data_IF_843306125511
#
_entry.id   IF_843306125511
#
_cell.length_a   1.000
_cell.length_b   1.000
_cell.length_c   1.000
_cell.angle_alpha   90.00
_cell.angle_beta   90.00
_cell.angle_gamma   90.00
#
_symmetry.space_group_name_H-M   'P 1'
#
loop_
_entity.id
_entity.type
_entity.pdbx_description
1 polymer ?
#
# COMPACT_ATOMS: atom_id res chain seq x y z
N UNK A 1 2.06 -1.17 -10.31
CA UNK A 1 2.15 -2.59 -10.71
C UNK A 1 1.84 -3.33 -9.27
N UNK A 2 0.83 -4.22 -9.26
CA UNK A 2 0.49 -4.98 -7.99
C UNK A 2 1.86 -6.45 -8.10
N UNK A 3 2.07 -6.32 -6.98
CA UNK A 3 3.50 -6.93 -6.40
C UNK A 3 2.84 -8.42 -6.58
N UNK A 4 1.47 -9.16 -5.68
CA UNK A 4 1.04 -10.42 -5.10
C UNK A 4 -0.26 -10.49 -5.78
N UNK A 5 -1.03 -11.01 -6.51
CA UNK A 5 -2.12 -11.82 -6.36
C UNK A 5 -2.86 -10.70 -5.68
N UNK A 6 -4.19 -10.14 -5.99
CA UNK A 6 -4.91 -9.55 -4.78
C UNK A 6 -6.40 -9.40 -5.65
N UNK A 7 -7.10 -10.05 -4.45
CA UNK A 7 -8.41 -8.94 -4.18
C UNK A 7 -8.92 -7.89 -3.70
N UNK A 8 -9.68 -7.25 -4.81
CA UNK A 8 -10.13 -5.67 -4.43
C UNK A 8 -11.99 -5.96 -4.50
N UNK A 9 -11.85 -5.25 -3.04
CA UNK A 9 -13.57 -5.73 -2.45
C UNK A 9 -14.12 -4.27 -2.54
N UNK A 10 -13.75 -3.17 -2.64
CA UNK A 10 -14.15 -1.43 -2.79
C UNK A 10 -13.17 -0.36 -3.35
N UNK A 11 -13.46 0.48 -3.60
CA UNK A 11 -12.83 1.83 -4.02
C UNK A 11 -13.30 3.25 -3.13
N UNK A 12 -12.67 4.17 -2.74
CA UNK A 12 -13.05 5.09 -2.33
C UNK A 12 -12.46 6.11 -2.55
N UNK A 13 -12.86 6.86 -4.11
CA UNK A 13 -12.68 8.25 -4.81
C UNK A 13 -12.66 9.28 -4.16
N UNK A 14 -11.93 10.12 -3.71
CA UNK A 14 -11.11 11.52 -2.95
C UNK A 14 -10.74 12.59 -4.26
N UNK A 15 -11.28 13.49 -4.65
CA UNK A 15 -10.58 14.81 -5.17
C UNK A 15 -11.50 15.97 -4.19
N UNK A 16 -10.98 17.57 -4.15
CA UNK A 16 -11.45 18.42 -3.93
C UNK A 16 -12.36 19.17 -4.89
N UNK A 17 -12.71 20.58 -4.28
CA UNK A 17 -13.66 21.18 -5.34
C UNK A 17 -13.98 21.18 -7.01
N UNK A 18 -12.55 21.34 -7.35
CA UNK A 18 -12.20 21.99 -8.56
C UNK A 18 -12.41 20.37 -9.37
N UNK A 19 -12.43 19.47 -8.72
CA UNK A 19 -12.12 18.07 -9.49
C UNK A 19 -13.36 17.73 -10.42
N UNK A 20 -13.25 17.21 -11.61
CA UNK A 20 -14.31 17.38 -12.37
C UNK A 20 -14.89 15.41 -13.07
N UNK A 21 -13.46 14.99 -13.22
CA UNK A 21 -13.64 12.68 -13.60
C UNK A 21 -12.50 12.21 -13.04
N UNK A 22 -13.19 11.09 -12.71
CA UNK A 22 -11.66 10.08 -11.85
C UNK A 22 -12.48 9.14 -12.74
N UNK A 23 -11.19 8.26 -13.13
CA UNK A 23 -11.18 7.14 -14.19
C UNK A 23 -10.36 6.22 -13.87
N UNK A 24 -10.30 4.68 -13.39
CA UNK A 24 -9.45 3.99 -12.89
C UNK A 24 -10.10 2.68 -14.14
N UNK A 25 -8.61 2.29 -14.24
CA UNK A 25 -8.50 1.07 -14.85
C UNK A 25 -7.31 0.26 -14.43
N UNK A 26 -7.10 -1.30 -14.42
CA UNK A 26 -6.56 -2.17 -14.22
C UNK A 26 -6.12 -2.84 -15.48
N UNK A 27 -4.80 -3.14 -16.29
CA UNK A 27 -4.13 -3.75 -16.86
C UNK A 27 -3.67 -5.05 -16.51
N UNK A 28 -4.23 -6.61 -17.33
CA UNK A 28 -3.59 -7.65 -16.67
C UNK A 28 -2.29 -7.86 -17.28
N UNK A 29 -1.30 -8.81 -16.59
CA UNK A 29 -0.92 -9.31 -17.55
C UNK A 29 -0.82 -9.46 -19.07
N UNK A 30 -1.57 -10.42 -19.55
CA UNK A 30 -2.54 -10.81 -20.20
C UNK A 30 -2.81 -9.29 -21.43
N UNK A 31 -2.35 -8.71 -21.02
CA UNK A 31 -2.92 -7.15 -21.31
C UNK A 31 -4.77 -6.81 -21.42
N UNK A 32 -5.32 -7.55 -21.24
CA UNK A 32 -6.63 -7.49 -20.65
C UNK A 32 -6.86 -6.21 -19.62
N UNK A 33 -8.15 -5.41 -20.10
CA UNK A 33 -7.88 -3.96 -19.35
C UNK A 33 -9.63 -3.99 -18.85
N UNK A 34 -9.71 -3.79 -17.20
CA UNK A 34 -10.88 -4.27 -16.21
C UNK A 34 -10.96 -2.60 -16.09
N UNK A 35 -12.06 -2.56 -16.18
CA UNK A 35 -12.74 -0.85 -15.87
C UNK A 35 -12.76 -1.00 -13.98
N UNK A 36 -11.87 -0.15 -13.36
CA UNK A 36 -12.37 -0.14 -11.78
C UNK A 36 -13.21 0.61 -11.46
N UNK A 37 -13.56 2.21 -11.91
CA UNK A 37 -14.19 2.98 -11.27
C UNK A 37 -14.39 4.16 -12.50
N UNK A 38 -15.31 4.50 -13.30
CA UNK A 38 -15.82 5.93 -13.47
C UNK A 38 -16.60 6.79 -13.37
N UNK A 39 -16.00 8.00 -12.60
CA UNK A 39 -16.94 9.36 -12.18
C UNK A 39 -16.85 10.01 -13.28
N UNK A 40 -17.80 10.34 -14.05
CA UNK A 40 -17.69 11.78 -14.87
C UNK A 40 -18.25 13.12 -15.09
N UNK A 41 -18.44 13.09 -14.29
CA UNK A 41 -19.10 14.47 -13.12
C UNK A 41 -18.97 14.28 -11.37
N UNK A 42 -18.18 14.51 -10.89
CA UNK A 42 -17.49 15.01 -9.81
C UNK A 42 -18.34 15.94 -8.64
N UNK A 43 -18.83 15.29 -7.87
CA UNK A 43 -19.55 16.19 -6.68
C UNK A 43 -18.65 15.93 -5.39
N UNK A 44 -18.14 16.88 -4.81
CA UNK A 44 -17.03 16.49 -3.43
C UNK A 44 -18.32 16.41 -2.34
N UNK A 45 -19.17 16.55 -2.49
CA UNK A 45 -20.55 16.28 -1.57
C UNK A 45 -21.17 14.87 -1.39
N UNK A 46 -20.53 14.27 -2.28
CA UNK A 46 -20.91 12.95 -2.64
C UNK A 46 -19.69 11.70 -3.02
N UNK A 47 -19.32 11.72 -1.90
CA UNK A 47 -18.06 11.08 -2.17
C UNK A 47 -18.01 9.63 -1.30
N UNK A 48 -18.06 8.55 -1.54
CA UNK A 48 -18.77 7.62 -1.11
C UNK A 48 -17.56 6.38 -1.61
N UNK A 49 -17.71 5.14 -0.45
CA UNK A 49 -17.16 3.81 -0.41
C UNK A 49 -18.04 2.61 -1.59
N UNK A 50 -16.84 3.12 -2.83
CA UNK A 50 -17.92 2.15 -3.90
C UNK A 50 -17.39 0.31 -3.67
N UNK A 51 -18.38 -0.49 -3.10
CA UNK A 51 -18.16 -2.02 -2.95
C UNK A 51 -18.60 -2.52 -4.31
N UNK A 52 -17.36 -3.60 -4.82
CA UNK A 52 -18.15 -4.51 -5.97
C UNK A 52 -18.92 -5.61 -5.14
N UNK A 53 -20.05 -6.18 -6.08
CA UNK A 53 -20.90 -7.28 -5.91
C UNK A 53 -20.35 -8.68 -5.18
N UNK A 54 -18.68 -8.79 -5.67
CA UNK A 54 -17.76 -10.05 -5.52
C UNK A 54 -16.68 -8.63 -5.52
N UNK A 55 -15.70 -9.89 -4.88
CA UNK A 55 -14.21 -9.18 -5.05
C UNK A 55 -14.07 -9.34 -6.60
N UNK A 56 -12.97 -8.82 -6.61
CA UNK A 56 -12.55 -8.51 -8.30
C UNK A 56 -11.31 -8.69 -7.68
N UNK A 57 -10.73 -10.20 -8.46
CA UNK A 57 -9.19 -10.64 -8.17
C UNK A 57 -7.74 -10.20 -9.38
N UNK A 58 -7.12 -9.79 -9.22
CA UNK A 58 -6.34 -9.13 -9.95
C UNK A 58 -4.76 -9.91 -9.65
N UNK A 59 -4.65 -10.34 -11.12
CA UNK A 59 -3.14 -11.49 -11.02
C UNK A 59 -1.51 -10.28 -10.31
N UNK A 60 -1.10 -10.71 -9.85
CA UNK A 60 0.24 -9.90 -9.81
C UNK A 60 0.91 -9.49 -11.42
N UNK A 61 1.72 -8.32 -11.43
CA UNK A 61 1.74 -7.94 -12.60
C UNK A 61 0.78 -7.13 -13.29
N UNK A 62 0.02 -6.91 -12.78
CA UNK A 62 -1.22 -5.71 -13.40
C UNK A 62 -0.68 -4.54 -12.84
N UNK A 63 -1.07 -4.04 -13.97
CA UNK A 63 -0.98 -2.31 -13.69
C UNK A 63 -2.39 -1.77 -13.57
N UNK A 64 -2.24 -0.69 -12.64
CA UNK A 64 -3.14 0.32 -11.84
C UNK A 64 -2.80 1.58 -13.03
N UNK A 65 -3.66 2.63 -13.87
CA UNK A 65 -3.80 3.44 -14.26
C UNK A 65 -5.03 3.93 -13.66
N UNK A 66 -4.69 5.45 -12.86
CA UNK A 66 -6.00 5.93 -12.37
C UNK A 66 -5.66 7.92 -13.08
N UNK A 67 -6.71 8.43 -13.40
CA UNK A 67 -6.92 9.46 -14.11
C UNK A 67 -7.91 10.25 -13.59
N UNK A 68 -7.37 11.95 -12.67
CA UNK A 68 -8.19 12.79 -12.48
C UNK A 68 -8.07 13.54 -13.47
N UNK A 69 -9.67 14.50 -13.59
CA UNK A 69 -9.43 15.60 -14.82
C UNK A 69 -9.92 16.64 -13.51
N UNK A 70 -9.36 18.39 -13.73
CA UNK A 70 -9.99 19.14 -12.81
C UNK A 70 -10.09 20.44 -13.70
N UNK A 71 -11.36 21.11 -13.43
CA UNK A 71 -11.58 22.48 -14.26
C UNK A 71 -11.48 23.24 -13.27
N UNK A 72 -10.42 24.27 -12.86
CA UNK A 72 -10.34 25.67 -12.43
C UNK A 72 -10.48 26.73 -13.19
N UNK A 73 -11.68 26.90 -13.84
CA UNK A 73 -11.86 27.96 -14.88
C UNK A 73 -13.34 28.51 -13.91
N UNK A 74 -13.42 29.87 -15.04
CA UNK A 74 -14.92 30.78 -14.02
C UNK A 74 -16.51 29.79 -14.40
N UNK A 75 -16.50 29.04 -15.65
CA UNK A 75 -17.66 28.12 -15.72
C UNK A 75 -17.44 27.05 -15.12
N UNK A 76 -16.58 26.71 -13.94
CA UNK A 76 -16.88 25.63 -13.24
C UNK A 76 -18.22 26.26 -11.94
N UNK A 77 -18.94 26.12 -11.49
CA UNK A 77 -20.08 26.31 -10.38
C UNK A 77 -19.22 25.97 -9.24
N UNK A 78 -18.59 25.08 -8.88
CA UNK A 78 -18.01 24.65 -7.82
C UNK A 78 -16.54 25.09 -7.31
N UNK A 79 -16.00 25.39 -8.33
CA UNK A 79 -14.70 26.70 -8.00
C UNK A 79 -14.79 27.86 -6.87
N UNK A 80 -14.19 27.40 -6.06
CA UNK A 80 -14.13 28.18 -4.82
C UNK A 80 -13.74 30.01 -4.75
N UNK A 81 -13.25 29.85 -6.21
CA UNK A 81 -12.30 31.23 -6.54
C UNK A 81 -13.07 31.67 -7.70
N UNK A 82 -13.49 33.25 -7.27
CA UNK A 82 -14.22 34.34 -8.69
C UNK A 82 -13.47 35.20 -8.83
N UNK A 83 -12.52 36.17 -9.37
CA UNK A 83 -11.65 35.10 -10.53
C UNK A 83 -11.04 33.97 -10.28
N UNK A 84 -11.18 32.88 -11.01
CA UNK A 84 -10.16 31.42 -10.56
C UNK A 84 -8.68 31.93 -9.97
N UNK A 85 -8.23 31.10 -9.66
CA UNK A 85 -7.17 31.70 -8.53
C UNK A 85 -5.95 30.18 -9.19
N UNK A 86 -4.89 30.50 -9.20
CA UNK A 86 -3.86 29.26 -8.72
C UNK A 86 -4.24 28.56 -8.22
N UNK A 87 -4.53 27.07 -8.54
CA UNK A 87 -4.65 26.05 -7.37
C UNK A 87 -2.71 25.46 -7.40
N UNK A 88 -2.78 25.05 -6.22
CA UNK A 88 -1.23 23.93 -5.80
C UNK A 88 -2.10 23.04 -5.08
N UNK A 89 -1.04 21.62 -4.75
CA UNK A 89 -1.62 20.44 -4.02
C UNK A 89 -1.65 21.03 -2.93
N UNK A 90 -2.51 20.89 -2.04
CA UNK A 90 -2.37 20.94 -0.39
C UNK A 90 -3.65 20.52 -0.13
N UNK A 91 -3.87 20.48 1.50
CA UNK A 91 -4.88 19.58 2.31
C UNK A 91 -6.26 20.57 2.74
N UNK A 92 -6.49 21.68 1.91
CA UNK A 92 -7.53 22.52 1.97
C UNK A 92 -8.97 22.29 1.04
N UNK A 93 -9.63 22.65 1.29
CA UNK A 93 -10.87 21.61 -0.31
C UNK A 93 -10.62 22.84 -1.05
N UNK A 94 -10.00 23.77 -1.17
CA UNK A 94 -10.16 24.70 -2.13
C UNK A 94 -8.80 24.85 -3.07
N UNK A 95 -7.61 23.62 -2.37
CA UNK A 95 -6.24 23.32 -2.79
C UNK A 95 -6.88 22.22 -3.92
N UNK A 96 -5.65 21.78 -4.83
CA UNK A 96 -5.76 20.64 -5.66
C UNK A 96 -5.72 19.47 -4.52
N UNK A 97 -6.35 18.05 -4.71
CA UNK A 97 -6.24 16.89 -4.48
C UNK A 97 -6.97 15.94 -5.21
N UNK A 98 -6.66 15.08 -5.45
CA UNK A 98 -7.27 13.61 -5.56
C UNK A 98 -6.35 12.32 -5.15
N UNK A 99 -7.29 11.42 -4.67
CA UNK A 99 -6.60 10.27 -4.24
C UNK A 99 -7.80 8.91 -4.79
N UNK A 100 -7.25 7.85 -5.09
CA UNK A 100 -8.50 6.71 -4.79
C UNK A 100 -7.71 5.50 -3.88
N UNK A 101 -8.37 5.43 -2.70
CA UNK A 101 -8.09 4.29 -1.98
C UNK A 101 -8.25 2.87 -2.41
N UNK A 102 -7.93 1.74 -2.22
CA UNK A 102 -8.43 0.62 -2.42
C UNK A 102 -8.50 -0.13 -1.03
N UNK A 103 -9.88 -1.15 -1.19
CA UNK A 103 -9.82 -1.71 -0.09
C UNK A 103 -9.60 -3.02 -0.39
N UNK A 104 -8.34 -3.69 -0.34
CA UNK A 104 -7.49 -4.70 -1.08
C UNK A 104 -7.22 -6.15 0.14
N UNK A 105 -6.77 -7.01 -0.30
CA UNK A 105 -6.14 -7.93 0.24
C UNK A 105 -5.57 -8.82 -0.93
N UNK A 106 -4.09 -8.93 -0.20
CA UNK A 106 -3.13 -9.47 -1.23
C UNK A 106 -3.15 -11.12 -1.15
N UNK A 107 -3.23 -11.95 -1.52
CA UNK A 107 -3.68 -13.13 -1.64
C UNK A 107 -2.72 -14.31 -2.09
N UNK A 108 -1.99 -13.92 -2.68
CA UNK A 108 -0.35 -14.34 -3.07
C UNK A 108 0.58 -13.85 -2.13
N UNK A 109 2.12 -14.69 -1.83
CA UNK A 109 3.07 -14.33 -1.41
C UNK A 109 3.25 -13.71 -2.16
N UNK A 110 4.18 -12.53 -1.10
CA UNK A 110 4.92 -11.23 -1.98
C UNK A 110 5.91 -11.68 -2.67
N UNK A 111 6.41 -11.34 -3.82
CA UNK A 111 7.68 -11.46 -4.73
C UNK A 111 9.06 -11.82 -3.86
N UNK A 112 9.76 -12.38 -3.97
CA UNK A 112 11.31 -12.78 -3.32
C UNK A 112 11.94 -11.22 -3.09
N UNK A 113 11.83 -10.48 -4.11
CA UNK A 113 12.28 -8.75 -3.76
C UNK A 113 11.69 -8.11 -2.69
N UNK A 114 10.55 -8.42 -3.00
CA UNK A 114 9.57 -7.29 -2.08
C UNK A 114 9.84 -7.51 -0.23
N UNK A 115 10.19 -9.23 -0.73
CA UNK A 115 10.10 -9.90 0.86
C UNK A 115 11.44 -9.34 1.69
N UNK A 116 12.42 -9.74 0.74
CA UNK A 116 13.58 -8.95 1.28
C UNK A 116 13.96 -7.13 1.48
N UNK A 117 12.79 -6.76 0.49
CA UNK A 117 13.10 -5.33 0.95
C UNK A 117 12.23 -4.48 1.92
N UNK A 118 11.16 -5.43 2.03
CA UNK A 118 10.28 -5.35 3.69
C UNK A 118 11.01 -5.90 5.16
N UNK A 119 11.62 -7.27 4.96
CA UNK A 119 13.03 -7.25 5.28
C UNK A 119 14.04 -7.02 5.87
N UNK A 120 14.59 -6.20 5.05
CA UNK A 120 15.47 -5.31 5.45
C UNK A 120 14.99 -3.95 6.04
N UNK A 121 14.29 -3.42 5.54
CA UNK A 121 13.53 -2.20 6.29
C UNK A 121 13.39 -2.58 7.77
N UNK A 122 12.46 -3.71 7.89
CA UNK A 122 12.50 -3.97 9.41
C UNK A 122 13.92 -4.50 10.37
N UNK A 123 14.60 -5.03 9.47
CA UNK A 123 15.78 -5.67 10.18
C UNK A 123 16.37 -4.02 10.59
N UNK A 124 16.92 -2.86 9.94
CA UNK A 124 17.03 -1.79 10.14
C UNK A 124 16.52 -0.95 11.44
N UNK A 125 15.25 -1.76 10.99
CA UNK A 125 14.50 -0.51 12.44
C UNK A 125 14.77 -1.35 14.15
N UNK A 126 14.80 -2.66 13.78
CA UNK A 126 15.14 -3.71 14.89
C UNK A 126 16.69 -3.23 15.58
N UNK A 127 17.69 -3.48 14.67
CA UNK A 127 18.80 -3.40 14.65
C UNK A 127 19.22 -2.19 15.54
N UNK A 128 19.79 -2.38 16.64
CA UNK A 128 19.99 -0.98 17.30
C UNK A 128 21.18 -0.67 17.83
N UNK A 129 21.71 -1.42 17.91
CA UNK A 129 23.36 -1.37 18.43
C UNK A 129 23.95 -1.17 16.75
N UNK A 130 23.65 -1.58 15.42
CA UNK A 130 23.78 -1.58 14.03
C UNK A 130 25.18 -2.46 13.81
N UNK A 131 25.44 -3.60 14.43
CA UNK A 131 25.80 -4.77 13.91
C UNK A 131 25.63 -5.27 12.84
N UNK A 132 24.32 -5.28 12.38
CA UNK A 132 24.11 -5.80 10.58
C UNK A 132 22.80 -7.46 11.58
N UNK A 133 23.16 -7.75 12.66
CA UNK A 133 22.64 -9.08 13.37
C UNK A 133 21.45 -8.39 14.24
N UNK A 134 20.48 -9.45 13.96
CA UNK A 134 19.20 -9.21 15.07
C UNK A 134 19.61 -10.30 16.25
N UNK A 135 19.37 -9.40 17.77
CA UNK A 135 19.82 -10.74 18.84
C UNK A 135 18.32 -10.32 19.33
N UNK A 136 18.37 -11.20 20.72
CA UNK A 136 17.38 -11.75 21.23
C UNK A 136 16.63 -10.40 21.94
N UNK A 137 17.33 -9.48 22.55
CA UNK A 137 16.87 -8.39 22.89
C UNK A 137 16.38 -7.59 22.31
N UNK A 138 16.98 -7.57 20.90
CA UNK A 138 16.03 -6.62 19.71
C UNK A 138 14.96 -7.21 19.19
N UNK A 139 15.27 -8.68 19.63
CA UNK A 139 14.02 -9.02 18.71
C UNK A 139 12.49 -8.78 19.77
N UNK A 140 13.22 -9.49 21.45
CA UNK A 140 12.49 -9.16 22.15
C UNK A 140 11.57 -7.95 22.20
N UNK A 141 11.98 -7.15 21.86
CA UNK A 141 11.83 -4.93 21.73
C UNK A 141 10.71 -4.98 20.68
N UNK A 142 10.69 -6.05 19.64
CA UNK A 142 9.77 -6.06 18.33
C UNK A 142 8.53 -6.85 18.65
N UNK A 143 8.63 -7.76 19.30
CA UNK A 143 7.48 -8.67 19.25
C UNK A 143 7.18 -8.58 21.08
N UNK A 144 7.12 -7.20 21.82
CA UNK A 144 6.75 -6.99 23.08
C UNK A 144 7.13 -8.12 24.04
N UNK A 145 6.22 -8.28 25.24
CA UNK A 145 6.87 -9.60 26.45
C UNK A 145 6.81 -10.53 26.02
N UNK A 146 7.16 -10.88 25.20
CA UNK A 146 7.40 -12.13 24.62
C UNK A 146 8.25 -13.09 25.76
N UNK A 147 8.57 -14.06 26.11
CA UNK A 147 9.20 -14.86 26.99
C UNK A 147 11.03 -14.96 25.97
N UNK A 148 11.89 -14.96 26.67
CA UNK A 148 13.31 -14.98 25.82
C UNK A 148 13.46 -16.14 25.11
N UNK A 149 13.03 -17.14 26.25
CA UNK A 149 13.05 -18.42 26.15
C UNK A 149 12.36 -18.63 25.10
N UNK A 150 11.31 -18.29 24.54
CA UNK A 150 10.92 -18.24 23.15
C UNK A 150 11.33 -17.82 21.94
N UNK A 151 11.81 -16.78 22.24
CA UNK A 151 12.72 -16.50 21.13
C UNK A 151 13.67 -16.75 20.78
N UNK A 152 14.54 -17.47 21.59
CA UNK A 152 15.70 -17.86 21.44
C UNK A 152 15.39 -19.61 20.60
N UNK A 153 14.22 -20.06 20.46
CA UNK A 153 13.83 -21.14 20.25
C UNK A 153 13.43 -20.89 18.73
N UNK A 154 12.90 -19.58 18.43
CA UNK A 154 12.25 -19.26 16.83
C UNK A 154 13.48 -19.04 16.51
N UNK A 155 14.51 -18.33 17.13
CA UNK A 155 15.51 -17.95 16.31
C UNK A 155 16.83 -19.00 15.69
N UNK A 156 16.47 -20.38 16.80
CA UNK A 156 17.46 -21.27 16.63
C UNK A 156 16.65 -22.11 15.18
N UNK A 157 15.62 -21.81 14.76
CA UNK A 157 15.05 -22.27 13.26
C UNK A 157 15.49 -21.66 11.79
N UNK A 158 15.88 -20.87 12.50
CA UNK A 158 16.34 -20.03 10.94
C UNK A 158 17.37 -19.70 11.62
N UNK A 159 19.06 -19.48 12.60
CA UNK A 159 20.02 -19.41 12.69
C UNK A 159 20.58 -20.80 11.84
N UNK A 160 21.55 -20.40 10.93
CA UNK A 160 22.03 -21.18 10.35
C UNK A 160 23.70 -21.38 10.74
N UNK A 161 23.95 -20.36 11.30
CA UNK A 161 25.41 -20.16 11.25
C UNK A 161 25.44 -20.64 13.13
N UNK A 162 25.03 -20.61 13.87
CA UNK A 162 24.54 -20.87 15.37
C UNK A 162 25.32 -19.95 15.98
N UNK A 163 25.20 -18.83 15.33
CA UNK A 163 25.80 -17.64 16.36
C UNK A 163 24.45 -17.33 17.58
N UNK A 164 23.52 -17.62 17.65
CA UNK A 164 22.25 -17.24 18.38
C UNK A 164 21.99 -15.96 17.67
N UNK A 165 21.74 -15.18 17.18
CA UNK A 165 21.31 -14.28 16.21
C UNK A 165 20.65 -14.60 14.56
N UNK A 166 20.56 -13.42 14.16
CA UNK A 166 19.62 -13.64 12.79
C UNK A 166 20.28 -12.23 12.46
N UNK A 167 21.46 -12.88 11.07
CA UNK A 167 21.55 -11.89 9.71
C UNK A 167 20.28 -11.71 8.99
N UNK A 168 21.12 -10.72 7.76
CA UNK A 168 19.70 -10.74 6.70
C UNK A 168 19.50 -11.46 6.17
N UNK A 169 20.08 -11.99 5.55
CA UNK A 169 19.27 -13.96 4.90
C UNK A 169 18.17 -14.98 5.72
N UNK A 170 18.60 -15.07 7.11
CA UNK A 170 17.98 -15.65 8.21
C UNK A 170 16.66 -15.23 8.41
N UNK A 171 16.54 -13.60 8.34
CA UNK A 171 15.73 -12.69 8.64
C UNK A 171 14.45 -13.15 7.79
N UNK A 172 15.24 -12.71 6.32
CA UNK A 172 14.24 -13.00 5.69
C UNK A 172 13.35 -14.46 5.65
N UNK A 173 13.87 -15.45 5.84
CA UNK A 173 12.97 -16.61 5.72
C UNK A 173 12.30 -17.01 7.48
N UNK A 174 12.63 -15.93 8.41
CA UNK A 174 12.05 -15.89 9.68
C UNK A 174 10.67 -14.99 8.72
N UNK A 175 10.61 -13.95 8.30
CA UNK A 175 9.63 -13.61 7.89
C UNK A 175 8.81 -14.05 6.64
N UNK A 176 9.32 -14.96 6.01
CA UNK A 176 8.37 -15.74 5.57
C UNK A 176 7.11 -16.60 6.03
N UNK A 177 8.30 -17.07 7.15
CA UNK A 177 7.45 -17.84 8.23
C UNK A 177 6.50 -17.36 8.76
N UNK A 178 6.40 -16.32 9.35
CA UNK A 178 5.28 -15.82 10.49
C UNK A 178 4.16 -15.02 9.41
N UNK A 179 4.34 -15.04 7.86
CA UNK A 179 3.45 -14.55 7.10
C UNK A 179 2.59 -13.25 7.20
N UNK A 180 3.95 -12.07 7.63
CA UNK A 180 3.45 -10.98 7.08
C UNK A 180 3.60 -10.74 5.56
N UNK A 181 2.39 -10.81 4.98
CA UNK A 181 2.75 -10.42 3.51
C UNK A 181 1.72 -9.11 3.62
#
# INVERSE_FOLDING_TARGET
>A
MLLSDTDIYGIFPHMHLIGRTIRAEATLPDTTRIPLISITDWDFNWQNYYRYASPLHLPAGTKMDVRWTYDNSAANPANPSNPPRRVTYGEQTTDEMAFLVFDAISTGPPPPEELARRSAIAMGLLDRDHDGLLDIQELALAFGRTNPADIKKRIALYDRDGDLKLNAQEFVETFKAIGLH
#
